data_IF_611119977272
#
_entry.id   IF_611119977272
#
_cell.length_a   1.000
_cell.length_b   1.000
_cell.length_c   1.000
_cell.angle_alpha   90.00
_cell.angle_beta   90.00
_cell.angle_gamma   90.00
#
_symmetry.space_group_name_H-M   'P 1'
#
loop_
_entity.id
_entity.type
_entity.pdbx_description
1 polymer ?
#
# COMPACT_ATOMS: atom_id res chain seq x y z
N UNK A 1 3.92 20.41 -2.03
CA UNK A 1 4.16 19.58 -2.95
C UNK A 1 5.33 18.58 -2.47
N UNK A 2 6.11 19.06 -1.42
CA UNK A 2 7.29 17.89 -0.72
C UNK A 2 6.61 16.35 -0.06
N UNK A 3 5.39 16.53 0.57
CA UNK A 3 5.19 15.18 1.14
C UNK A 3 4.50 13.83 0.02
N UNK A 4 4.84 14.26 -0.96
CA UNK A 4 4.37 13.48 -1.83
C UNK A 4 6.05 12.86 -2.81
N UNK A 5 6.41 13.56 -3.27
CA UNK A 5 7.51 13.11 -3.60
C UNK A 5 8.51 11.95 -3.01
N UNK A 6 8.87 11.85 -1.67
CA UNK A 6 9.10 10.56 -1.08
C UNK A 6 8.98 9.30 -1.73
N UNK A 7 7.52 9.67 -2.66
CA UNK A 7 7.27 7.93 -2.98
C UNK A 7 7.24 7.97 -4.29
N UNK A 8 8.24 8.90 -5.22
CA UNK A 8 8.66 8.58 -6.32
C UNK A 8 10.50 8.58 -6.54
N UNK A 9 10.54 6.91 -7.11
CA UNK A 9 11.96 6.71 -6.83
C UNK A 9 12.82 7.68 -7.96
N UNK A 10 12.23 8.44 -8.60
CA UNK A 10 13.15 9.35 -9.45
C UNK A 10 13.69 10.60 -9.02
N UNK A 11 12.33 11.20 -8.32
CA UNK A 11 12.53 12.68 -7.94
C UNK A 11 12.54 12.63 -6.39
N UNK A 12 12.62 11.88 -5.33
CA UNK A 12 12.51 11.59 -3.66
C UNK A 12 13.64 12.60 -3.79
N UNK A 13 15.36 12.40 -4.19
CA UNK A 13 16.46 13.45 -3.92
C UNK A 13 16.17 15.00 -4.44
N UNK A 14 15.65 14.72 -5.43
CA UNK A 14 15.83 15.87 -6.93
C UNK A 14 15.00 17.19 -5.97
N UNK A 15 15.77 18.68 -5.72
CA UNK A 15 15.21 19.59 -5.44
C UNK A 15 14.28 20.20 -6.50
N UNK A 16 13.50 20.04 -6.40
CA UNK A 16 11.80 20.70 -7.36
C UNK A 16 12.30 22.12 -7.37
N UNK A 17 12.77 22.67 -6.27
CA UNK A 17 12.78 24.24 -5.95
C UNK A 17 13.81 24.83 -7.25
N UNK A 18 14.79 23.82 -7.97
CA UNK A 18 15.91 24.51 -8.80
C UNK A 18 15.55 24.66 -10.46
N UNK A 19 14.13 24.06 -10.50
CA UNK A 19 14.03 23.95 -11.79
C UNK A 19 13.13 25.17 -12.02
N UNK A 20 13.72 25.55 -12.69
CA UNK A 20 12.87 27.22 -13.68
C UNK A 20 12.46 27.59 -14.24
N UNK A 21 12.04 25.72 -15.36
CA UNK A 21 11.11 26.00 -16.36
C UNK A 21 9.96 25.10 -15.67
N UNK A 22 8.50 26.00 -15.92
CA UNK A 22 7.30 25.90 -15.69
C UNK A 22 6.62 24.28 -16.00
N UNK A 23 7.44 24.41 -17.32
CA UNK A 23 7.01 23.11 -17.98
C UNK A 23 7.30 21.48 -17.48
N UNK A 24 8.99 22.07 -17.45
CA UNK A 24 9.39 20.53 -16.67
C UNK A 24 8.86 20.05 -15.19
N UNK A 25 8.54 21.52 -14.75
CA UNK A 25 7.99 21.26 -13.02
C UNK A 25 6.99 20.80 -13.17
N UNK A 26 5.50 20.68 -14.12
CA UNK A 26 4.80 19.99 -14.40
C UNK A 26 4.46 18.75 -14.81
N UNK A 27 5.05 18.31 -15.82
CA UNK A 27 5.95 17.18 -16.17
C UNK A 27 6.52 15.84 -14.49
N UNK A 28 7.08 16.94 -13.80
CA UNK A 28 7.88 15.79 -12.54
C UNK A 28 6.26 15.88 -11.83
N UNK A 29 5.82 16.76 -11.43
CA UNK A 29 4.43 16.82 -11.01
C UNK A 29 3.41 15.96 -11.04
N UNK A 30 3.41 15.61 -12.67
CA UNK A 30 2.63 14.53 -12.98
C UNK A 30 3.08 13.04 -12.20
N UNK A 31 4.51 12.99 -12.83
CA UNK A 31 4.91 11.43 -12.47
C UNK A 31 4.96 11.42 -11.50
N UNK A 32 5.46 12.54 -9.77
CA UNK A 32 5.34 12.27 -8.75
C UNK A 32 3.70 11.89 -8.28
N UNK A 33 3.11 12.17 -8.87
CA UNK A 33 1.42 11.86 -8.43
C UNK A 33 1.26 10.62 -8.95
N UNK A 34 1.56 10.13 -10.06
CA UNK A 34 1.23 8.75 -10.80
C UNK A 34 1.73 7.52 -9.89
N UNK A 35 3.01 7.90 -9.22
CA UNK A 35 4.30 7.36 -8.90
C UNK A 35 3.48 6.58 -7.06
N UNK A 36 2.92 8.15 -6.53
CA UNK A 36 2.34 8.08 -5.28
C UNK A 36 0.92 7.19 -5.36
N UNK A 37 0.45 7.67 -6.75
CA UNK A 37 -1.13 6.71 -6.42
C UNK A 37 -0.68 5.29 -6.84
N UNK A 38 0.40 4.36 -7.86
CA UNK A 38 1.12 3.50 -7.47
C UNK A 38 1.37 2.93 -5.79
N UNK A 39 1.98 3.58 -5.58
CA UNK A 39 2.63 3.22 -4.64
C UNK A 39 1.56 3.34 -3.40
N UNK A 40 0.44 4.18 -3.22
CA UNK A 40 -0.63 3.80 -2.65
C UNK A 40 -1.80 2.52 -3.01
N UNK A 41 -1.72 2.43 -4.06
CA UNK A 41 -2.30 0.83 -4.82
C UNK A 41 -1.44 0.13 -4.68
N UNK A 42 -0.03 -0.55 -4.08
CA UNK A 42 0.84 -1.15 -4.17
C UNK A 42 1.04 -1.25 -2.67
N UNK A 43 0.38 -0.79 -1.41
CA UNK A 43 0.17 -0.60 0.06
C UNK A 43 -0.46 -2.18 0.12
N UNK A 44 -0.91 -2.50 -0.77
CA UNK A 44 -0.88 -4.54 -0.41
C UNK A 44 0.08 -5.25 -0.76
N UNK A 45 1.07 -5.48 0.50
CA UNK A 45 1.97 -5.50 0.17
C UNK A 45 1.82 -7.38 0.36
N UNK A 46 2.97 -7.87 -0.11
CA UNK A 46 2.44 -9.71 -0.34
C UNK A 46 2.64 -10.20 1.26
N UNK A 47 1.68 -10.48 1.53
CA UNK A 47 1.53 -11.51 3.17
C UNK A 47 1.11 -10.39 3.93
N UNK A 48 0.75 -9.15 3.64
CA UNK A 48 0.01 -8.34 4.23
C UNK A 48 -1.50 -8.95 4.61
N UNK A 49 -1.99 -8.62 6.04
CA UNK A 49 -3.58 -9.45 6.54
C UNK A 49 -3.92 -8.40 6.13
N UNK A 50 -5.51 -8.62 6.32
CA UNK A 50 -6.60 -7.77 6.28
C UNK A 50 -6.38 -6.14 6.31
N UNK A 51 -6.70 -5.28 5.42
CA UNK A 51 -6.62 -4.43 6.20
C UNK A 51 -8.34 -3.54 6.00
N UNK A 52 -8.37 -2.67 6.83
CA UNK A 52 -9.45 -2.06 6.91
C UNK A 52 -9.82 -1.16 6.41
N UNK A 53 -10.72 -0.95 5.01
CA UNK A 53 -11.25 0.49 4.84
C UNK A 53 -12.81 1.13 4.40
N UNK A 54 -12.59 2.28 5.59
CA UNK A 54 -14.05 3.07 6.06
C UNK A 54 -14.48 3.63 4.87
N UNK A 55 -15.14 3.33 4.23
CA UNK A 55 -16.03 4.18 3.31
C UNK A 55 -17.33 4.95 3.94
N UNK A 56 -17.68 6.00 3.62
CA UNK A 56 -19.22 6.90 4.42
C UNK A 56 -19.83 6.86 3.12
N UNK A 57 -21.22 6.45 3.17
CA UNK A 57 -21.55 6.82 2.09
C UNK A 57 -22.75 7.69 2.19
N UNK A 58 -23.45 7.97 1.15
CA UNK A 58 -24.24 9.85 0.86
C UNK A 58 -24.40 10.31 1.41
N UNK A 59 -25.89 8.81 2.82
CA UNK A 59 -26.57 8.76 3.81
C UNK A 59 -25.82 9.06 5.51
N UNK A 60 -24.64 9.08 5.17
CA UNK A 60 -23.62 9.02 6.27
C UNK A 60 -23.34 7.91 6.87
N UNK A 61 -23.98 6.66 7.05
CA UNK A 61 -23.20 5.15 7.14
C UNK A 61 -22.22 4.95 6.61
N UNK A 62 -21.38 4.33 7.72
CA UNK A 62 -20.13 4.04 7.49
C UNK A 62 -20.25 2.30 7.08
N UNK A 63 -19.09 1.79 6.06
CA UNK A 63 -19.37 0.81 5.58
C UNK A 63 -17.85 0.29 5.68
N UNK A 64 -17.61 -0.61 6.62
CA UNK A 64 -16.19 -1.56 6.69
C UNK A 64 -15.97 -2.07 5.61
N UNK A 65 -14.79 -2.39 4.60
CA UNK A 65 -14.62 -3.23 3.74
C UNK A 65 -13.37 -3.91 4.06
N UNK A 66 -12.79 -5.32 4.20
CA UNK A 66 -11.69 -5.43 4.20
C UNK A 66 -10.79 -6.15 3.34
N UNK A 67 -9.91 -5.45 2.77
CA UNK A 67 -9.19 -6.19 1.54
C UNK A 67 -7.67 -6.62 1.81
N UNK A 68 -7.08 -7.35 1.31
CA UNK A 68 -5.76 -8.16 1.95
C UNK A 68 -5.76 -9.67 1.83
N UNK A 69 -4.97 -10.39 2.04
CA UNK A 69 -5.00 -11.96 2.12
C UNK A 69 -5.73 -12.24 3.50
N UNK A 70 -6.94 -13.00 3.22
CA UNK A 70 -7.61 -13.59 4.34
C UNK A 70 -6.56 -14.59 4.69
N UNK A 71 -6.12 -15.67 4.37
CA UNK A 71 -5.27 -16.70 4.96
C UNK A 71 -4.06 -15.61 6.13
N UNK A 72 -3.32 -15.19 5.57
CA UNK A 72 -2.16 -14.55 5.81
C UNK A 72 -2.71 -13.19 7.83
N UNK A 73 -4.16 -13.25 7.28
CA UNK A 73 -5.01 -13.06 8.85
C UNK A 73 -5.12 -13.57 9.56
N UNK A 74 -6.06 -14.71 9.27
CA UNK A 74 -5.74 -15.99 9.83
C UNK A 74 -5.23 -16.79 10.44
N UNK A 75 -3.87 -16.91 9.81
CA UNK A 75 -2.70 -17.85 10.11
C UNK A 75 -2.65 -17.97 11.75
N UNK A 76 -2.32 -16.79 12.38
CA UNK A 76 -2.03 -16.89 13.70
C UNK A 76 -3.43 -17.82 14.58
N UNK A 77 -4.20 -17.83 14.01
CA UNK A 77 -5.74 -18.35 14.49
C UNK A 77 -6.11 -19.76 14.61
N UNK A 78 -5.08 -20.19 13.38
CA UNK A 78 -4.76 -21.87 12.57
C UNK A 78 -4.23 -22.62 13.56
N UNK A 79 -5.13 -23.55 13.54
CA UNK A 79 -4.38 -24.65 14.41
C UNK A 79 -2.84 -25.45 13.51
N UNK A 80 -1.59 -25.13 13.93
CA UNK A 80 -0.96 -25.93 13.43
C UNK A 80 -0.67 -27.13 13.06
N UNK A 81 -0.59 -27.56 11.51
CA UNK A 81 -0.97 -28.51 11.40
C UNK A 81 0.52 -29.99 11.95
N UNK A 82 -0.45 -30.90 12.71
CA UNK A 82 0.94 -31.80 13.63
C UNK A 82 0.94 -32.94 12.62
N UNK A 83 1.92 -32.63 12.37
CA UNK A 83 2.66 -34.28 11.78
C UNK A 83 2.83 -35.37 12.88
N UNK A 84 1.92 -36.44 12.03
CA UNK A 84 2.45 -37.45 12.67
C UNK A 84 3.51 -38.29 12.53
N UNK A 85 4.89 -38.32 13.06
CA UNK A 85 5.93 -38.77 12.86
C UNK A 85 5.52 -39.94 14.16
N UNK A 86 6.00 -41.35 12.92
CA UNK A 86 5.89 -42.37 13.20
C UNK A 86 6.64 -42.91 14.31
N UNK A 87 5.90 -43.90 15.43
CA UNK A 87 6.94 -44.70 16.54
C UNK A 87 7.76 -45.55 15.85
N UNK A 88 8.48 -45.48 15.52
CA UNK A 88 9.81 -46.69 15.38
C UNK A 88 9.87 -47.79 16.10
N UNK A 89 9.15 -49.14 16.02
CA UNK A 89 9.49 -50.13 16.72
C UNK A 89 10.69 -50.99 16.71
#
# INVERSE_FOLDING_TARGET
MTRLQKYSSDYKEVDLHSIADSQLLSIAEKKIYADAQASAASSLEPGAGLREVIRTDATGRRISTFIGDPSATWAPFQAVSRKVAGIKQ
#
